data_IF_697661727755
#
_entry.id   IF_697661727755
#
_cell.length_a   1.000
_cell.length_b   1.000
_cell.length_c   1.000
_cell.angle_alpha   90.00
_cell.angle_beta   90.00
_cell.angle_gamma   90.00
#
_symmetry.space_group_name_H-M   'P 1'
#
loop_
_entity.id
_entity.type
_entity.pdbx_description
1 polymer ?
#
# COMPACT_ATOMS: atom_id res chain seq x y z
N UNK A 1 0.97 6.32 -31.26
CA UNK A 1 0.11 7.10 -30.91
C UNK A 1 -0.60 7.18 -29.78
N UNK A 2 -2.03 7.91 -29.74
CA UNK A 2 -2.93 8.42 -29.26
C UNK A 2 -3.75 6.90 -28.48
N UNK A 3 -3.67 6.01 -29.65
CA UNK A 3 -4.64 4.60 -29.32
C UNK A 3 -3.86 3.49 -28.64
N UNK A 4 -2.26 4.15 -28.28
CA UNK A 4 -0.99 3.22 -27.32
C UNK A 4 -1.18 4.17 -26.29
N UNK A 5 -1.66 5.17 -25.73
CA UNK A 5 -1.28 5.85 -24.53
C UNK A 5 -2.97 5.35 -23.67
N UNK A 6 -3.95 5.77 -24.42
CA UNK A 6 -5.46 5.18 -23.93
C UNK A 6 -5.34 3.80 -23.71
N UNK A 7 -4.69 2.81 -24.48
CA UNK A 7 -4.82 1.36 -24.12
C UNK A 7 -3.96 1.20 -22.52
N UNK A 8 -2.77 1.93 -22.78
CA UNK A 8 -1.74 1.59 -21.77
C UNK A 8 -2.47 2.01 -20.24
N UNK A 9 -2.87 3.08 -20.50
CA UNK A 9 -3.73 3.61 -18.91
C UNK A 9 -5.05 3.17 -18.78
N UNK A 10 -5.88 3.05 -19.49
CA UNK A 10 -7.42 1.95 -19.59
C UNK A 10 -6.53 0.48 -18.65
N UNK A 11 -5.66 -0.17 -19.29
CA UNK A 11 -4.84 -0.97 -18.30
C UNK A 11 -4.15 -0.90 -17.10
N UNK A 12 -3.21 -0.08 -17.19
CA UNK A 12 -2.90 0.64 -15.71
C UNK A 12 -4.52 0.71 -14.67
N UNK A 13 -5.61 1.26 -14.96
CA UNK A 13 -6.76 1.50 -14.39
C UNK A 13 -7.13 0.32 -13.87
N UNK A 14 -6.97 -0.53 -15.05
CA UNK A 14 -8.08 -2.04 -14.47
C UNK A 14 -6.84 -2.81 -13.70
N UNK A 15 -5.72 -2.82 -13.55
CA UNK A 15 -4.42 -3.30 -12.50
C UNK A 15 -5.03 -2.56 -11.19
N UNK A 16 -4.83 -1.33 -10.96
CA UNK A 16 -5.64 -0.65 -9.80
C UNK A 16 -6.88 -1.16 -8.97
N UNK A 17 -7.55 -1.27 -9.98
CA UNK A 17 -9.02 -1.38 -9.90
C UNK A 17 -9.03 -2.90 -8.89
N UNK A 18 -8.64 -3.48 -10.01
CA UNK A 18 -8.40 -5.18 -9.56
C UNK A 18 -7.95 -5.49 -8.23
N UNK A 19 -6.64 -5.25 -8.13
CA UNK A 19 -5.93 -4.86 -6.86
C UNK A 19 -7.15 -4.30 -5.12
N UNK A 20 -7.33 -3.22 -5.56
CA UNK A 20 -8.16 -2.96 -4.65
C UNK A 20 -9.48 -3.41 -4.40
N UNK A 21 -9.81 -4.12 -5.37
CA UNK A 21 -11.18 -5.12 -5.40
C UNK A 21 -10.71 -6.62 -4.70
N UNK A 22 -9.80 -7.01 -4.47
CA UNK A 22 -9.16 -7.84 -3.80
C UNK A 22 -8.98 -7.75 -2.41
N UNK A 23 -8.34 -6.67 -2.60
CA UNK A 23 -8.80 -5.42 -1.27
C UNK A 23 -9.71 -5.59 -0.21
N UNK A 24 -10.68 -5.39 -1.22
CA UNK A 24 -12.01 -5.00 -0.09
C UNK A 24 -12.58 -6.25 -0.17
N UNK A 25 -12.49 -7.11 -1.26
CA UNK A 25 -13.10 -8.65 -0.72
C UNK A 25 -12.74 -9.52 0.33
N UNK A 26 -11.45 -9.12 0.70
CA UNK A 26 -10.60 -9.91 1.89
C UNK A 26 -10.76 -9.11 2.43
N UNK A 27 -11.05 -8.03 2.80
CA UNK A 27 -11.36 -7.08 4.09
C UNK A 27 -12.62 -7.48 4.52
N UNK A 28 -13.76 -7.74 3.69
CA UNK A 28 -14.97 -8.21 4.14
C UNK A 28 -15.08 -9.75 4.33
N UNK A 29 -14.18 -10.62 3.85
CA UNK A 29 -13.97 -11.90 4.20
C UNK A 29 -13.63 -12.26 5.60
N UNK A 30 -12.85 -11.06 6.16
CA UNK A 30 -11.67 -11.69 7.42
C UNK A 30 -12.53 -10.63 8.66
N UNK A 31 -13.89 -10.13 8.09
CA UNK A 31 -14.30 -8.98 9.05
C UNK A 31 -15.78 -9.29 9.12
N UNK A 32 -16.62 -8.09 9.46
CA UNK A 32 -17.80 -7.84 9.12
C UNK A 32 -17.96 -6.88 7.74
N UNK A 33 -19.03 -7.42 6.98
CA UNK A 33 -19.69 -6.88 5.72
C UNK A 33 -19.90 -5.48 5.37
N UNK A 34 -20.29 -5.04 7.27
CA UNK A 34 -20.61 -3.77 7.10
C UNK A 34 -19.30 -2.75 7.26
N UNK A 35 -19.35 -1.92 6.78
CA UNK A 35 -17.68 -0.91 6.89
C UNK A 35 -17.99 -0.28 8.07
N UNK A 36 -18.85 -0.01 8.57
CA UNK A 36 -18.89 0.89 10.21
C UNK A 36 -18.79 -0.26 10.90
N UNK A 37 -18.80 -1.54 11.04
CA UNK A 37 -18.30 -2.34 12.06
C UNK A 37 -16.51 -3.15 11.35
N UNK A 38 -15.96 -2.72 10.27
CA UNK A 38 -14.75 -3.51 9.90
C UNK A 38 -13.92 -2.49 9.28
N UNK A 39 -12.83 -1.56 10.22
CA UNK A 39 -11.96 -0.90 9.87
C UNK A 39 -11.53 -1.17 8.47
N UNK A 40 -10.49 -2.43 8.05
CA UNK A 40 -9.96 -2.58 7.32
C UNK A 40 -10.94 -2.24 6.04
N UNK A 41 -12.12 -2.37 6.27
CA UNK A 41 -12.98 -2.48 4.92
C UNK A 41 -13.25 -1.21 4.64
N UNK A 42 -13.41 0.03 5.82
CA UNK A 42 -13.64 0.86 5.72
C UNK A 42 -12.47 1.49 4.78
N UNK A 43 -11.70 1.26 5.33
CA UNK A 43 -10.43 1.74 4.39
C UNK A 43 -9.72 1.46 3.36
N UNK A 44 -10.24 0.31 2.66
CA UNK A 44 -9.83 -0.32 1.12
C UNK A 44 -11.62 0.50 0.56
N UNK A 45 -12.81 0.51 1.00
CA UNK A 45 -13.45 1.19 0.16
C UNK A 45 -13.46 2.95 0.10
N UNK A 46 -12.43 3.23 0.95
CA UNK A 46 -12.20 4.44 0.65
C UNK A 46 -10.86 4.90 -0.05
N UNK A 47 -9.80 3.75 -0.37
CA UNK A 47 -8.75 3.89 -1.47
C UNK A 47 -9.22 3.55 -2.63
N UNK A 48 -10.45 2.97 -2.70
CA UNK A 48 -11.01 2.58 -3.84
C UNK A 48 -11.97 3.84 -4.63
N UNK A 49 -12.36 4.85 -3.59
CA UNK A 49 -13.54 5.68 -3.60
C UNK A 49 -12.14 7.11 -4.19
N UNK A 50 -11.15 7.08 -3.30
CA UNK A 50 -9.92 7.68 -4.18
C UNK A 50 -9.34 7.82 -5.47
N UNK A 51 -9.48 6.27 -5.85
CA UNK A 51 -9.13 5.83 -7.10
C UNK A 51 -10.13 5.91 -8.26
N UNK A 52 -11.11 6.55 -7.89
CA UNK A 52 -12.56 7.01 -8.56
C UNK A 52 -13.22 5.25 -8.93
N UNK A 53 -13.00 4.59 -8.23
CA UNK A 53 -13.87 2.87 -8.18
C UNK A 53 -15.28 3.34 -8.32
N UNK A 54 -15.61 3.12 -9.19
CA UNK A 54 -17.59 3.04 -9.18
C UNK A 54 -18.16 1.87 -8.00
N UNK A 55 -19.32 3.12 -7.58
CA UNK A 55 -20.03 2.33 -6.61
C UNK A 55 -20.36 0.69 -6.57
N UNK A 56 -20.95 0.49 -7.73
CA UNK A 56 -21.01 -0.74 -8.36
C UNK A 56 -19.96 -1.86 -8.65
N UNK A 57 -19.01 -1.53 -8.78
CA UNK A 57 -17.78 -2.42 -8.36
C UNK A 57 -17.19 -2.28 -6.75
N UNK A 58 -17.51 -1.73 -6.04
CA UNK A 58 -17.04 -1.90 -4.30
C UNK A 58 -17.93 -3.10 -3.91
N UNK A 59 -19.75 -2.33 -4.71
CA UNK A 59 -20.93 -3.54 -3.80
C UNK A 59 -20.27 -5.27 -4.22
N UNK A 60 -20.27 -4.75 -5.52
CA UNK A 60 -19.94 -6.08 -5.99
C UNK A 60 -18.49 -7.09 -5.53
N UNK A 61 -17.34 -6.35 -5.21
CA UNK A 61 -16.41 -6.40 -4.17
C UNK A 61 -16.21 -7.11 -3.01
N UNK A 62 -17.52 -6.42 -2.40
CA UNK A 62 -17.89 -7.31 -0.64
C UNK A 62 -18.89 -7.92 -1.13
N UNK A 63 -19.63 -8.16 -2.15
CA UNK A 63 -20.55 -9.42 -2.15
C UNK A 63 -19.34 -10.63 -2.70
N UNK A 64 -18.49 -10.80 -3.17
CA UNK A 64 -17.82 -11.91 -3.40
C UNK A 64 -17.14 -12.25 -2.29
N UNK A 65 -17.29 -11.61 -1.08
CA UNK A 65 -16.41 -11.87 0.25
C UNK A 65 -17.91 -13.16 0.73
N UNK A 66 -18.93 -13.49 0.54
CA UNK A 66 -19.94 -13.85 0.70
C UNK A 66 -20.09 -15.12 0.15
N UNK A 67 -18.82 -15.60 -0.85
CA UNK A 67 -19.15 -17.22 -1.40
C UNK A 67 -17.20 -17.69 -1.04
N UNK A 68 -18.21 -18.71 -0.43
CA UNK A 68 -16.93 -19.57 0.54
C UNK A 68 -16.01 -20.00 -0.66
N UNK A 69 -15.96 -20.31 -2.02
CA UNK A 69 -15.53 -21.53 -3.02
C UNK A 69 -14.33 -20.48 -4.12
N UNK A 70 -14.64 -19.00 -4.16
CA UNK A 70 -13.84 -18.73 -5.29
C UNK A 70 -12.69 -17.66 -4.72
N UNK A 71 -12.54 -16.95 -3.89
CA UNK A 71 -12.12 -15.72 -3.29
C UNK A 71 -11.10 -15.86 -1.62
N UNK A 72 -10.57 -17.37 -1.52
CA UNK A 72 -9.48 -17.53 -0.43
C UNK A 72 -8.53 -17.33 -0.81
N UNK A 73 -8.15 -15.67 -0.98
CA UNK A 73 -7.24 -15.48 -0.92
C UNK A 73 -6.15 -15.39 0.10
N UNK A 74 -4.63 -15.76 0.47
CA UNK A 74 -3.67 -15.87 1.36
C UNK A 74 -2.88 -14.76 1.54
N UNK A 75 -2.73 -14.12 2.70
CA UNK A 75 -2.18 -13.07 2.66
C UNK A 75 -0.39 -13.33 3.22
N UNK A 76 0.30 -12.92 2.41
CA UNK A 76 2.12 -13.10 2.02
C UNK A 76 2.62 -12.16 2.47
N UNK A 77 3.71 -12.37 3.32
CA UNK A 77 4.56 -11.48 3.52
C UNK A 77 5.91 -11.91 2.86
N UNK A 78 6.53 -11.23 1.44
CA UNK A 78 8.18 -11.90 1.38
C UNK A 78 8.87 -10.75 1.37
N UNK A 79 10.04 -11.04 1.60
CA UNK A 79 11.25 -10.47 2.25
C UNK A 79 13.04 -11.03 1.41
N UNK A 80 13.52 -9.88 1.17
CA UNK A 80 14.80 -9.90 0.20
C UNK A 80 15.45 -8.50 0.30
N UNK A 81 16.29 -9.08 -0.72
CA UNK A 81 17.35 -8.08 -0.50
C UNK A 81 17.27 -8.15 -2.42
N UNK A 82 17.45 -6.77 -2.58
CA UNK A 82 17.62 -6.27 -4.25
C UNK A 82 19.47 -6.26 -4.35
N UNK A 83 19.36 -5.64 -5.17
CA UNK A 83 20.97 -5.00 -6.10
C UNK A 83 21.51 -4.32 -5.25
N UNK A 84 22.93 -3.29 -4.56
CA UNK A 84 23.18 -2.54 -3.48
C UNK A 84 22.39 -2.86 -2.07
N UNK A 85 22.10 -4.13 -1.73
CA UNK A 85 21.79 -4.43 -0.40
C UNK A 85 20.58 -3.80 0.05
N UNK A 86 19.89 -3.37 -0.74
CA UNK A 86 18.53 -2.91 -0.46
C UNK A 86 17.79 -3.86 0.07
N UNK A 87 16.76 -3.20 1.10
CA UNK A 87 15.83 -4.20 1.75
C UNK A 87 14.71 -4.36 1.28
N UNK A 88 13.78 -5.22 1.39
CA UNK A 88 12.34 -5.22 0.56
C UNK A 88 11.43 -5.79 0.89
N UNK A 89 10.36 -5.53 1.20
CA UNK A 89 9.15 -6.36 1.83
C UNK A 89 8.08 -6.20 0.57
N UNK A 90 7.60 -7.71 0.48
CA UNK A 90 6.16 -7.45 -0.58
C UNK A 90 5.16 -8.15 0.08
N UNK A 91 4.40 -7.21 0.41
CA UNK A 91 3.03 -8.00 0.32
C UNK A 91 1.98 -7.81 -0.91
N UNK A 92 1.28 -9.65 -0.29
CA UNK A 92 0.80 -10.45 -1.41
C UNK A 92 -0.54 -10.89 -1.27
N UNK A 93 -1.74 -10.56 -2.00
CA UNK A 93 -2.80 -11.43 -1.89
C UNK A 93 -3.11 -12.66 -2.89
N UNK A 94 -2.70 -13.64 -2.53
CA UNK A 94 -2.84 -14.70 -3.70
C UNK A 94 -3.82 -15.77 -3.33
N UNK A 95 -4.35 -16.41 -4.57
CA UNK A 95 -4.87 -17.84 -4.42
C UNK A 95 -4.20 -18.82 -4.64
N UNK A 96 -2.63 -18.86 -4.87
CA UNK A 96 -2.17 -19.76 -5.32
C UNK A 96 -0.63 -19.02 -4.84
N UNK A 97 -0.24 -19.58 -3.46
CA UNK A 97 0.94 -19.08 -2.89
C UNK A 97 2.62 -19.59 -3.61
N UNK A 98 2.73 -21.25 -4.02
CA UNK A 98 3.65 -21.51 -4.99
C UNK A 98 3.91 -20.56 -6.47
N UNK A 99 2.55 -20.60 -7.25
CA UNK A 99 2.65 -19.48 -8.22
C UNK A 99 3.51 -18.18 -8.04
N UNK A 100 3.01 -17.49 -7.19
CA UNK A 100 3.52 -16.39 -6.17
C UNK A 100 4.60 -16.24 -6.21
N UNK A 101 5.28 -17.17 -4.95
CA UNK A 101 6.16 -17.27 -4.07
C UNK A 101 7.48 -17.77 -5.62
N UNK A 102 7.27 -18.29 -6.64
CA UNK A 102 8.06 -18.67 -7.72
C UNK A 102 8.04 -17.41 -8.64
N UNK A 103 7.17 -16.42 -8.83
CA UNK A 103 7.34 -15.46 -9.50
C UNK A 103 7.98 -14.25 -9.01
N UNK A 104 7.68 -14.56 -7.35
CA UNK A 104 8.52 -13.12 -6.73
C UNK A 104 9.76 -13.47 -7.05
N UNK A 105 10.58 -15.00 -6.74
CA UNK A 105 11.84 -15.26 -6.69
C UNK A 105 12.29 -14.84 -7.73
N UNK A 106 12.21 -15.00 -9.27
CA UNK A 106 12.29 -14.88 -10.37
C UNK A 106 12.67 -13.85 -10.57
N UNK A 107 11.32 -12.60 -9.87
CA UNK A 107 12.09 -11.33 -10.47
C UNK A 107 12.84 -10.48 -9.18
N UNK A 108 13.43 -11.20 -8.39
CA UNK A 108 14.45 -10.83 -7.43
C UNK A 108 15.74 -11.34 -8.00
N UNK A 109 15.74 -12.85 -8.69
CA UNK A 109 17.17 -13.29 -9.01
C UNK A 109 17.84 -12.35 -10.71
N UNK A 110 16.23 -12.15 -11.46
CA UNK A 110 16.64 -11.48 -12.67
C UNK A 110 17.16 -10.11 -12.25
N UNK A 111 17.18 -9.91 -11.29
CA UNK A 111 17.41 -8.21 -10.94
C UNK A 111 18.74 -8.16 -9.87
N UNK A 112 19.06 -9.68 -10.29
CA UNK A 112 20.42 -9.39 -8.94
C UNK A 112 20.48 -9.73 -7.53
N UNK A 113 19.24 -9.87 -6.77
CA UNK A 113 18.75 -9.74 -5.38
C UNK A 113 18.52 -11.23 -5.40
N UNK A 114 18.25 -11.32 -3.88
CA UNK A 114 17.35 -12.57 -3.49
C UNK A 114 16.62 -12.47 -2.65
N UNK A 115 15.63 -13.48 -2.78
CA UNK A 115 14.38 -13.87 -1.71
C UNK A 115 14.86 -14.64 -0.75
N UNK A 116 14.77 -13.98 0.55
CA UNK A 116 15.13 -14.81 2.09
C UNK A 116 14.07 -15.24 2.76
N UNK A 117 13.67 -15.72 3.57
CA UNK A 117 13.31 -16.10 4.96
C UNK A 117 12.31 -15.37 5.35
N UNK A 118 11.26 -15.05 6.19
CA UNK A 118 10.74 -14.09 6.96
C UNK A 118 11.33 -13.64 8.30
N UNK A 119 11.16 -12.85 7.91
CA UNK A 119 12.28 -11.67 9.06
C UNK A 119 14.02 -11.49 8.55
N UNK A 120 14.32 -11.50 7.23
CA UNK A 120 15.34 -11.40 6.93
C UNK A 120 15.83 -10.00 6.40
N UNK A 121 14.29 -9.57 6.43
CA UNK A 121 14.90 -8.45 5.66
C UNK A 121 13.83 -7.11 6.91
N UNK A 122 12.61 -7.27 7.61
CA UNK A 122 12.02 -6.18 8.20
C UNK A 122 12.78 -5.67 9.14
N UNK A 123 13.66 -6.34 10.02
CA UNK A 123 14.24 -5.48 10.71
C UNK A 123 15.14 -4.04 10.37
N UNK A 124 15.00 -3.84 9.24
CA UNK A 124 15.53 -2.74 8.66
C UNK A 124 14.14 -1.45 8.51
N UNK A 125 12.95 -1.99 9.05
CA UNK A 125 11.86 -1.71 8.78
C UNK A 125 11.47 -1.15 10.26
N UNK A 126 10.28 -0.33 10.22
CA UNK A 126 9.12 -0.46 11.63
C UNK A 126 7.20 -0.13 11.00
N UNK A 127 6.88 -0.88 11.15
CA UNK A 127 5.33 -0.60 11.19
C UNK A 127 4.87 0.54 11.48
N UNK A 128 4.65 1.55 10.88
CA UNK A 128 3.89 2.77 11.54
C UNK A 128 2.64 2.68 10.41
N UNK A 129 1.53 3.47 11.73
CA UNK A 129 0.34 4.22 10.87
C UNK A 129 0.50 5.38 10.02
N UNK A 130 -0.07 5.23 8.80
CA UNK A 130 -0.02 6.41 7.70
C UNK A 130 -1.03 6.98 7.29
N UNK A 131 -1.70 8.01 7.84
CA UNK A 131 -3.09 8.44 6.87
C UNK A 131 -2.68 9.36 5.97
N UNK A 132 -2.61 9.35 4.72
CA UNK A 132 -3.02 10.43 4.01
C UNK A 132 -4.43 11.00 3.80
N UNK A 133 -3.76 12.33 3.65
CA UNK A 133 -4.88 13.34 2.97
C UNK A 133 -4.78 14.42 1.84
N UNK A 134 -5.59 14.99 1.50
CA UNK A 134 -5.32 15.81 0.28
C UNK A 134 -4.76 17.07 0.89
N UNK A 135 -3.44 17.78 0.30
CA UNK A 135 -3.27 19.07 0.68
C UNK A 135 -4.69 20.15 0.85
N UNK A 136 -5.65 19.71 -0.33
CA UNK A 136 -6.22 21.09 -0.11
C UNK A 136 -7.22 20.83 0.74
N UNK A 137 -7.42 19.55 1.94
CA UNK A 137 -8.19 19.70 2.81
C UNK A 137 -7.92 20.44 3.95
N UNK A 138 -6.85 21.32 3.84
CA UNK A 138 -6.41 21.86 5.54
C UNK A 138 -4.69 22.29 5.25
N UNK A 139 -4.79 23.35 5.44
CA UNK A 139 -3.36 23.99 5.51
C UNK A 139 -2.45 23.23 6.61
N UNK A 140 -1.00 23.35 6.45
CA UNK A 140 -0.10 22.86 7.25
C UNK A 140 -0.06 23.53 8.66
N UNK A 141 0.07 24.62 8.72
CA UNK A 141 -0.55 24.71 10.14
C UNK A 141 -1.34 24.70 11.34
N UNK A 142 -3.08 24.12 10.44
CA UNK A 142 -3.52 23.81 10.94
C UNK A 142 -3.75 22.32 11.80
N UNK A 143 -3.00 21.33 9.99
CA UNK A 143 -3.08 20.02 10.06
C UNK A 143 -2.07 19.76 11.40
N UNK A 144 -0.96 20.49 11.36
CA UNK A 144 0.24 20.12 12.76
C UNK A 144 -0.65 20.03 13.81
N UNK A 145 -1.39 21.02 13.87
CA UNK A 145 -2.75 21.07 15.30
C UNK A 145 -2.95 19.95 15.49
N UNK A 146 -4.08 19.77 14.88
CA UNK A 146 -4.74 18.90 14.84
C UNK A 146 -4.43 17.66 15.04
N UNK A 147 -3.35 16.85 14.28
CA UNK A 147 -2.20 16.03 14.46
C UNK A 147 -1.49 15.76 15.70
N UNK A 148 -1.02 17.19 16.61
CA UNK A 148 -0.47 16.70 17.69
C UNK A 148 -1.69 16.46 18.81
N UNK A 149 -3.17 17.01 18.76
CA UNK A 149 -3.99 16.66 19.41
C UNK A 149 -4.73 15.23 19.26
N UNK A 150 -4.50 14.72 17.91
CA UNK A 150 -5.02 13.30 17.37
C UNK A 150 -3.84 12.19 18.49
N UNK A 151 -2.74 12.61 18.74
CA UNK A 151 -1.85 11.49 19.08
C UNK A 151 -1.03 11.20 17.86
N UNK A 152 -0.66 11.52 16.91
CA UNK A 152 -0.14 11.58 15.89
C UNK A 152 1.81 11.86 16.53
N UNK A 153 2.50 11.44 15.76
CA UNK A 153 4.31 11.25 16.42
C UNK A 153 4.65 12.56 15.31
N UNK A 154 4.64 12.19 13.70
CA UNK A 154 4.90 13.20 12.95
C UNK A 154 3.90 13.47 11.73
N UNK A 155 4.17 14.62 11.23
CA UNK A 155 3.12 14.96 9.83
C UNK A 155 4.29 15.13 8.79
N UNK A 156 4.16 14.90 7.43
CA UNK A 156 5.01 15.46 6.54
C UNK A 156 3.78 16.23 5.27
N UNK A 157 4.40 16.82 4.93
CA UNK A 157 3.39 17.42 3.86
C UNK A 157 4.11 17.72 2.18
N UNK A 158 3.52 17.45 1.39
CA UNK A 158 4.07 17.94 0.48
C UNK A 158 2.80 18.62 -0.82
N UNK A 159 3.13 18.51 -2.01
CA UNK A 159 1.82 19.71 -3.20
C UNK A 159 0.88 18.86 -2.99
N UNK A 160 0.77 17.54 -2.86
CA UNK A 160 -0.47 16.28 -3.13
C UNK A 160 -1.02 16.11 -2.13
N UNK A 161 -0.22 16.12 -0.88
CA UNK A 161 -1.30 15.45 0.20
C UNK A 161 0.05 15.68 1.36
N UNK A 162 -1.08 15.69 2.39
CA UNK A 162 -0.20 15.00 4.25
C UNK A 162 -0.24 13.59 4.31
N UNK A 163 1.11 13.52 4.99
CA UNK A 163 0.76 12.31 5.68
C UNK A 163 0.97 12.51 7.24
N UNK A 164 0.34 12.06 7.76
CA UNK A 164 0.18 11.78 9.50
C UNK A 164 0.45 10.39 9.61
N UNK A 165 1.50 10.33 10.66
CA UNK A 165 2.28 9.03 11.06
C UNK A 165 1.85 9.00 13.00
N UNK A 166 1.63 7.69 13.05
CA UNK A 166 1.19 7.16 14.49
C UNK A 166 1.58 5.95 14.47
N UNK A 167 1.67 5.22 15.91
CA UNK A 167 1.82 3.85 16.03
C UNK A 167 0.75 3.10 15.18
N UNK A 168 0.69 1.81 15.03
CA UNK A 168 0.17 1.47 14.34
C UNK A 168 -1.31 1.08 14.77
N UNK A 169 -0.70 0.58 16.06
CA UNK A 169 -2.30 0.62 16.94
C UNK A 169 -3.36 1.57 17.39
N UNK A 170 -2.63 2.34 16.91
CA UNK A 170 -3.49 4.07 17.63
C UNK A 170 -3.88 4.06 15.88
N UNK A 171 -3.90 3.79 15.12
CA UNK A 171 -3.91 4.71 13.35
C UNK A 171 -5.54 4.46 13.44
N UNK A 172 -6.43 4.11 13.91
CA UNK A 172 -7.85 3.88 14.24
C UNK A 172 -8.72 5.49 14.78
N UNK A 173 -7.87 5.36 16.22
CA UNK A 173 -8.25 6.32 16.85
C UNK A 173 -7.73 7.64 16.12
N UNK A 174 -6.54 7.47 15.81
CA UNK A 174 -6.03 8.96 15.55
C UNK A 174 -7.25 9.51 14.47
N UNK A 175 -6.99 8.64 13.23
CA UNK A 175 -8.30 8.85 12.24
C UNK A 175 -9.39 9.33 12.48
N UNK A 176 -10.24 8.81 13.43
CA UNK A 176 -11.27 9.14 13.84
C UNK A 176 -11.50 10.61 15.07
N UNK A 177 -10.67 11.34 15.23
CA UNK A 177 -10.18 12.30 15.47
C UNK A 177 -10.29 13.13 14.81
N UNK A 178 -9.26 12.89 13.82
CA UNK A 178 -9.10 13.60 12.54
C UNK A 178 -9.97 14.03 11.60
N UNK A 179 -11.07 13.21 11.33
CA UNK A 179 -12.24 13.02 11.18
C UNK A 179 -13.12 14.03 11.46
N UNK A 180 -13.40 14.75 12.68
CA UNK A 180 -13.83 15.81 13.44
C UNK A 180 -13.77 17.41 12.20
N UNK A 181 -12.57 17.31 11.05
CA UNK A 181 -12.10 18.63 10.32
C UNK A 181 -11.80 18.09 9.67
N UNK A 182 -11.40 16.73 8.78
CA UNK A 182 -11.36 16.46 7.29
C UNK A 182 -11.72 15.30 7.22
N UNK A 183 -12.58 15.51 5.77
CA UNK A 183 -13.56 15.02 5.19
C UNK A 183 -13.04 13.75 4.49
N UNK A 184 -12.01 13.44 3.68
CA UNK A 184 -11.62 12.63 2.11
C UNK A 184 -10.57 12.28 3.00
N UNK A 185 -10.21 11.02 3.34
CA UNK A 185 -8.72 10.44 3.25
C UNK A 185 -8.53 9.63 2.07
N UNK A 186 -7.53 10.01 1.74
CA UNK A 186 -6.87 9.18 0.32
C UNK A 186 -6.30 8.22 0.75
N UNK A 187 -5.61 7.63 1.88
CA UNK A 187 -5.52 6.56 2.11
C UNK A 187 -5.15 6.10 4.16
N UNK A 188 -5.52 5.04 4.52
CA UNK A 188 -5.28 4.87 6.05
C UNK A 188 -5.11 3.67 6.13
N UNK A 189 -3.60 3.60 6.15
CA UNK A 189 -2.54 1.53 5.93
C UNK A 189 -1.88 1.97 7.33
N UNK A 190 -1.62 0.67 7.51
CA UNK A 190 0.07 0.03 8.43
C UNK A 190 0.91 0.08 7.47
N UNK A 191 2.29 0.63 6.95
CA UNK A 191 3.39 0.36 6.44
C UNK A 191 4.52 0.54 7.16
N UNK A 192 5.50 -0.32 6.49
CA UNK A 192 6.89 -0.51 6.30
C UNK A 192 7.35 0.71 6.29
N UNK A 193 8.00 1.25 7.21
CA UNK A 193 8.60 2.55 6.98
C UNK A 193 10.66 2.33 7.17
N UNK A 194 10.91 2.81 6.35
CA UNK A 194 12.59 2.23 6.54
C UNK A 194 13.26 3.11 7.70
N UNK A 195 14.31 2.29 8.78
CA UNK A 195 14.61 2.65 9.59
C UNK A 195 16.18 2.90 9.28
N UNK A 196 16.57 2.02 8.13
CA UNK A 196 18.40 2.19 7.69
C UNK A 196 17.48 2.17 5.99
N UNK A 197 18.36 3.83 5.62
CA UNK A 197 18.08 4.26 4.30
C UNK A 197 19.47 3.59 3.40
N UNK A 198 19.19 2.85 2.36
CA UNK A 198 20.53 2.80 1.51
C UNK A 198 20.63 4.15 0.36
N UNK A 199 21.58 4.65 0.51
CA UNK A 199 22.16 5.32 -0.52
C UNK A 199 22.34 5.32 -1.48
N UNK A 200 21.72 5.64 -2.87
CA UNK A 200 22.25 5.13 -4.18
C UNK A 200 22.07 6.43 -5.11
N UNK A 201 23.40 6.01 -5.95
CA UNK A 201 23.09 7.31 -6.43
C UNK A 201 22.04 6.95 -8.22
N UNK A 202 21.85 8.29 -8.84
CA UNK A 202 20.31 8.58 -9.78
C UNK A 202 20.66 7.12 -10.75
N UNK A 203 21.60 6.55 -11.32
CA UNK A 203 21.57 5.34 -12.26
C UNK A 203 20.75 4.18 -11.23
N UNK A 204 21.72 3.84 -10.04
CA UNK A 204 21.37 2.76 -9.17
C UNK A 204 19.68 2.78 -8.38
N UNK A 205 19.35 4.05 -8.31
CA UNK A 205 18.23 4.34 -7.90
C UNK A 205 17.17 3.92 -9.30
N UNK A 206 17.31 4.39 -10.30
CA UNK A 206 17.18 4.63 -11.05
C UNK A 206 16.09 2.90 -11.73
N UNK A 207 17.70 1.92 -11.60
CA UNK A 207 17.98 0.50 -11.74
C UNK A 207 16.69 0.29 -10.67
N UNK A 208 17.20 0.45 -9.47
CA UNK A 208 16.11 -0.04 -8.30
C UNK A 208 14.63 0.08 -8.19
N UNK A 209 14.16 1.57 -9.23
CA UNK A 209 13.05 1.55 -9.22
C UNK A 209 12.26 0.46 -10.44
N UNK A 210 13.37 0.54 -11.49
CA UNK A 210 12.47 -0.87 -12.29
C UNK A 210 12.52 -1.78 -11.71
N UNK A 211 12.99 -2.29 -10.81
CA UNK A 211 13.38 -3.61 -10.13
C UNK A 211 11.74 -3.95 -9.08
N UNK A 212 11.65 -2.48 -8.36
CA UNK A 212 10.63 -2.60 -7.27
C UNK A 212 9.60 -2.33 -8.34
N UNK A 213 8.87 -1.50 -8.82
CA UNK A 213 7.89 -1.32 -10.12
C UNK A 213 7.59 -3.09 -11.35
N UNK A 214 8.91 -3.22 -11.05
CA UNK A 214 8.63 -4.92 -11.86
C UNK A 214 7.50 -5.64 -11.11
N UNK A 215 7.93 -5.51 -9.35
CA UNK A 215 7.45 -6.80 -8.25
C UNK A 215 5.65 -5.84 -8.11
N UNK A 216 5.92 -4.51 -8.24
CA UNK A 216 4.44 -4.41 -7.99
C UNK A 216 3.29 -4.58 -9.10
N UNK A 217 3.95 -4.48 -10.65
CA UNK A 217 3.30 -5.00 -11.48
C UNK A 217 2.60 -6.25 -11.34
N UNK A 218 2.91 -7.21 -11.11
CA UNK A 218 2.34 -8.64 -10.54
C UNK A 218 0.96 -8.29 -9.93
N UNK A 219 0.22 -9.50 -10.23
CA UNK A 219 -1.14 -9.04 -10.08
C UNK A 219 -1.51 -9.62 -8.53
N UNK A 220 -0.81 -10.15 -7.84
CA UNK A 220 -0.58 -10.52 -6.35
C UNK A 220 -0.33 -10.02 -5.58
N UNK A 221 0.46 -9.29 -5.94
CA UNK A 221 1.65 -7.86 -5.10
C UNK A 221 0.20 -6.72 -4.89
N UNK A 222 0.31 -6.51 -3.84
CA UNK A 222 -0.59 -5.18 -3.29
C UNK A 222 0.30 -3.76 -3.03
N UNK A 223 1.51 -4.42 -1.79
CA UNK A 223 2.25 -3.61 -1.99
C UNK A 223 3.77 -3.86 -1.70
N UNK A 224 4.54 -2.91 -2.28
CA UNK A 224 6.09 -2.94 -2.15
C UNK A 224 6.77 -1.95 -0.86
N UNK A 225 7.65 -2.06 -0.12
CA UNK A 225 8.44 -1.33 -0.07
C UNK A 225 9.89 -1.38 0.29
N UNK A 226 10.58 -0.25 0.42
CA UNK A 226 12.08 -0.64 0.16
C UNK A 226 13.19 0.63 1.41
N UNK A 227 13.60 0.66 1.18
CA UNK A 227 14.86 1.38 2.25
C UNK A 227 15.60 2.16 1.45
N UNK A 228 15.78 2.49 -0.24
CA UNK A 228 16.16 3.33 -1.17
C UNK A 228 16.00 4.69 -0.68
N UNK A 229 17.33 5.28 -1.09
CA UNK A 229 16.97 6.70 -0.97
C UNK A 229 18.03 7.43 -1.72
N UNK A 230 17.53 8.08 -2.60
CA UNK A 230 18.19 8.78 -3.81
C UNK A 230 19.53 9.69 -3.41
N UNK A 231 20.90 10.08 -3.18
CA UNK A 231 21.70 10.72 -2.99
C UNK A 231 21.51 11.59 -3.79
N UNK A 232 21.08 13.43 -3.02
CA UNK A 232 21.27 14.70 -3.97
C UNK A 232 22.48 14.74 -4.41
#
# INVERSE_FOLDING_TARGET
GIKHKKGRADKERSKIFSKLSREITVAAKLGDKDPDMNHRLRSAIQAARSANMPKDNIDRAIDKSKFNDQSNFDEIRYEGFGNYKIAVIVEALTDNKNRTASKIREIFQKNGGNLGTQGSAAHNFKQVGIIRVDSEQIDDENLLEIAINSGADECFSNKSYHEIHCNKEDIYDVKKILEKKINNFLSTNIEWYPLNKVNLNKEQFSESQKFLETLEDHDDVQKVYSNIEMLE
#
